data_IF_323394265747
#
_entry.id   IF_323394265747
#
_cell.length_a   1.000
_cell.length_b   1.000
_cell.length_c   1.000
_cell.angle_alpha   90.00
_cell.angle_beta   90.00
_cell.angle_gamma   90.00
#
_symmetry.space_group_name_H-M   'P 1'
#
loop_
_entity.id
_entity.type
_entity.pdbx_description
1 polymer ?
#
# COMPACT_ATOMS: atom_id res chain seq x y z
N UNK A 1 5.07 -37.51 -5.68
CA UNK A 1 3.97 -37.35 -5.14
C UNK A 1 3.91 -36.26 -4.23
N UNK A 2 2.57 -35.28 -4.39
CA UNK A 2 2.20 -34.14 -3.88
C UNK A 2 1.76 -34.06 -1.96
N UNK A 3 2.78 -33.89 -1.38
CA UNK A 3 2.52 -33.72 -0.21
C UNK A 3 1.20 -32.71 -0.14
N UNK A 4 -0.34 -32.78 0.38
CA UNK A 4 -0.73 -31.95 0.96
C UNK A 4 -0.57 -31.32 2.00
N UNK A 5 0.14 -30.31 2.06
CA UNK A 5 0.17 -29.20 3.17
C UNK A 5 -1.13 -28.46 3.13
N UNK A 6 -1.38 -28.79 4.36
CA UNK A 6 -2.28 -28.17 5.07
C UNK A 6 -2.64 -26.58 4.69
N UNK A 7 -4.13 -26.11 4.83
CA UNK A 7 -3.92 -24.64 4.29
C UNK A 7 -3.39 -23.73 5.02
N UNK A 8 -2.86 -23.14 4.55
CA UNK A 8 -1.77 -21.71 4.80
C UNK A 8 -2.06 -20.63 4.16
N UNK A 9 -1.93 -19.55 4.67
CA UNK A 9 -1.13 -18.08 4.02
C UNK A 9 0.02 -17.72 3.88
N UNK A 10 0.58 -16.89 3.05
CA UNK A 10 1.69 -15.91 3.15
C UNK A 10 1.45 -14.75 3.76
N UNK A 11 2.98 -14.62 4.69
CA UNK A 11 2.37 -13.26 4.99
C UNK A 11 2.71 -11.69 4.36
N UNK A 12 2.00 -10.89 4.28
CA UNK A 12 1.72 -9.62 3.50
C UNK A 12 3.30 -9.25 3.65
N UNK A 13 4.31 -9.34 4.51
CA UNK A 13 5.55 -8.28 4.48
C UNK A 13 7.12 -9.13 3.96
N UNK A 14 6.93 -10.20 4.03
CA UNK A 14 8.42 -11.46 3.86
C UNK A 14 7.38 -12.63 3.38
N UNK A 15 6.76 -13.06 2.62
CA UNK A 15 5.78 -14.13 2.04
C UNK A 15 6.36 -15.68 2.79
N UNK A 16 6.78 -15.73 4.14
CA UNK A 16 6.94 -16.60 5.12
C UNK A 16 5.30 -16.89 5.21
N UNK A 17 5.30 -18.62 5.22
CA UNK A 17 4.34 -19.48 5.66
C UNK A 17 3.41 -19.10 6.96
N UNK A 18 2.04 -18.26 6.80
CA UNK A 18 1.71 -18.15 7.97
C UNK A 18 0.32 -18.90 8.19
N UNK A 19 -0.50 -19.21 9.62
CA UNK A 19 -1.69 -20.05 9.86
C UNK A 19 -3.01 -19.21 8.82
N UNK A 20 -3.67 -20.34 8.74
CA UNK A 20 -4.95 -19.40 8.44
C UNK A 20 -5.91 -18.64 9.01
N UNK A 21 -5.62 -17.59 8.56
CA UNK A 21 -6.79 -16.51 9.52
C UNK A 21 -5.26 -15.76 9.99
N UNK A 22 -3.91 -15.80 9.81
CA UNK A 22 -3.13 -15.11 10.13
C UNK A 22 -2.69 -14.24 8.89
N UNK A 23 -2.42 -12.99 9.44
CA UNK A 23 -1.63 -12.02 7.75
C UNK A 23 -0.44 -11.51 8.14
N UNK A 24 0.50 -11.83 9.09
CA UNK A 24 1.84 -11.37 9.20
C UNK A 24 2.26 -12.92 10.10
N UNK A 25 3.71 -13.09 10.05
CA UNK A 25 4.70 -14.32 10.86
C UNK A 25 4.72 -13.80 11.89
N UNK A 26 4.62 -11.89 11.99
CA UNK A 26 5.32 -11.30 13.80
C UNK A 26 4.76 -9.96 14.02
N UNK A 27 5.03 -9.62 14.99
CA UNK A 27 4.12 -8.28 15.32
C UNK A 27 4.99 -7.24 14.46
N UNK A 28 6.56 -7.53 14.34
CA UNK A 28 7.33 -6.92 13.31
C UNK A 28 7.18 -6.38 11.72
N UNK A 29 6.96 -7.69 11.28
CA UNK A 29 6.09 -7.79 9.75
C UNK A 29 4.43 -6.99 9.75
N UNK A 30 3.88 -6.92 10.95
CA UNK A 30 2.52 -6.16 10.54
C UNK A 30 3.39 -4.54 11.16
N UNK A 31 4.17 -4.79 11.89
CA UNK A 31 4.28 -3.32 11.88
C UNK A 31 5.16 -2.48 10.88
N UNK A 32 6.24 -2.86 10.23
CA UNK A 32 6.75 -2.49 8.96
C UNK A 32 5.83 -2.61 7.50
N UNK A 33 4.89 -3.16 7.52
CA UNK A 33 3.80 -3.13 6.28
C UNK A 33 3.18 -2.21 6.99
N UNK A 34 2.39 -1.73 7.91
CA UNK A 34 1.76 -0.33 8.80
C UNK A 34 2.75 1.06 8.14
N UNK A 35 4.31 0.34 8.33
CA UNK A 35 5.19 1.88 7.48
C UNK A 35 4.53 1.81 6.32
N UNK A 36 5.47 0.99 5.67
CA UNK A 36 5.13 1.61 4.40
C UNK A 36 4.13 1.58 3.82
N UNK A 37 3.06 1.19 4.02
CA UNK A 37 1.49 1.65 3.78
C UNK A 37 1.34 3.35 3.98
N UNK A 38 1.78 3.46 5.41
CA UNK A 38 1.77 5.18 5.73
C UNK A 38 2.45 5.88 4.99
N UNK A 39 3.51 5.60 4.49
CA UNK A 39 4.29 6.41 4.01
C UNK A 39 3.80 6.40 2.17
N UNK A 40 3.83 5.04 1.75
CA UNK A 40 2.86 5.45 0.34
C UNK A 40 1.35 6.04 0.25
N UNK A 41 0.46 6.11 1.47
CA UNK A 41 -0.46 6.62 1.16
C UNK A 41 0.08 8.18 1.32
N UNK A 42 0.85 9.00 1.95
CA UNK A 42 1.34 10.20 2.20
C UNK A 42 2.06 10.60 0.79
N UNK A 43 2.69 9.65 0.09
CA UNK A 43 3.10 10.49 -1.30
C UNK A 43 1.80 10.55 -2.59
N UNK A 44 1.05 9.44 -2.41
CA UNK A 44 0.00 9.26 -2.98
C UNK A 44 -1.05 10.69 -3.07
N UNK A 45 -1.55 10.96 -1.84
CA UNK A 45 -2.23 12.29 -1.34
C UNK A 45 -1.65 13.57 -1.73
N UNK A 46 -0.02 13.32 -1.73
CA UNK A 46 0.79 14.53 -2.08
C UNK A 46 0.72 14.88 -3.51
N UNK A 47 0.46 13.99 -4.12
CA UNK A 47 1.04 14.01 -5.92
C UNK A 47 -0.49 14.13 -6.09
N UNK A 48 -1.81 13.76 -5.71
CA UNK A 48 -3.41 14.23 -5.53
C UNK A 48 -3.69 15.74 -5.61
N UNK A 49 -2.81 16.11 -4.70
CA UNK A 49 -3.02 17.87 -4.22
C UNK A 49 -2.15 18.75 -5.21
N UNK A 50 -1.04 18.41 -5.35
CA UNK A 50 -0.53 18.92 -6.58
C UNK A 50 -0.94 18.55 -8.27
N UNK A 51 -1.41 17.30 -8.66
CA UNK A 51 -2.20 17.56 -9.78
C UNK A 51 -3.61 17.99 -9.67
N UNK A 52 -4.28 18.18 -8.55
CA UNK A 52 -5.33 18.91 -8.70
C UNK A 52 -5.12 20.71 -8.57
N UNK A 53 -3.86 21.15 -8.05
CA UNK A 53 -3.40 22.28 -7.85
C UNK A 53 -3.15 22.29 -9.14
N UNK A 54 -2.64 22.24 -10.12
CA UNK A 54 -1.78 22.48 -11.64
C UNK A 54 -2.95 22.42 -12.11
N UNK A 55 -4.04 21.40 -12.35
CA UNK A 55 -5.19 21.33 -13.52
C UNK A 55 -6.28 23.00 -12.85
N UNK A 56 -6.36 23.46 -11.48
CA UNK A 56 -7.17 24.74 -11.23
C UNK A 56 -6.06 26.01 -11.90
N UNK A 57 -4.80 25.58 -12.04
CA UNK A 57 -3.99 26.51 -12.70
C UNK A 57 -4.22 26.77 -14.08
N UNK A 58 -4.17 25.69 -14.77
CA UNK A 58 -4.18 25.48 -16.14
C UNK A 58 -5.44 26.25 -16.44
N UNK A 59 -6.79 25.47 -15.85
CA UNK A 59 -7.98 26.11 -15.63
C UNK A 59 -8.03 27.81 -16.03
N UNK A 60 -7.47 28.58 -14.69
CA UNK A 60 -7.62 29.94 -14.44
C UNK A 60 -6.29 30.56 -15.31
N UNK A 61 -5.50 29.73 -15.99
CA UNK A 61 -4.93 30.59 -17.26
C UNK A 61 -5.71 30.52 -18.69
N UNK A 62 -6.25 29.45 -18.42
CA UNK A 62 -7.69 29.57 -20.02
C UNK A 62 -8.39 30.45 -20.09
N UNK A 63 -8.95 30.46 -18.55
CA UNK A 63 -9.97 32.17 -18.44
C UNK A 63 -9.60 33.37 -18.47
N UNK A 64 -8.49 33.40 -18.13
CA UNK A 64 -7.91 34.62 -18.10
C UNK A 64 -7.24 35.16 -19.59
N UNK A 65 -6.60 34.14 -20.30
CA UNK A 65 -6.34 34.69 -21.99
C UNK A 65 -7.30 34.38 -22.57
#
# INVERSE_FOLDING_TARGET
MSVRLPPHSHCLNCEEPVPEGEQYCSEKCMVESKVKQKQSSVRNKLFYVIAAVALVLLWLFTFVL
#
